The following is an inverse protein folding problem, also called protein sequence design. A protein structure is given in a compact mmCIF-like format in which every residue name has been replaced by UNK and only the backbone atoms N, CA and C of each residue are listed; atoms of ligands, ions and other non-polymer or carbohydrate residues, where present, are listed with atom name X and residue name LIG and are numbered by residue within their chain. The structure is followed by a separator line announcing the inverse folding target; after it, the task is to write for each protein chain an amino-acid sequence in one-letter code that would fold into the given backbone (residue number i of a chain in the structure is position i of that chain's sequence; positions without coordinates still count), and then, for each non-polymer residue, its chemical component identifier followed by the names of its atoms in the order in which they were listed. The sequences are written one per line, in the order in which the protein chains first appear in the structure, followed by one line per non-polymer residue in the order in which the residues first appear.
data_IF_217131345842
#
_entry.id   IF_217131345842
#
_cell.length_a   1.000
_cell.length_b   1.000
_cell.length_c   1.000
_cell.angle_alpha   90.00
_cell.angle_beta   90.00
_cell.angle_gamma   90.00
#
_symmetry.space_group_name_H-M   'P 1'
#
loop_
_entity.id
_entity.type
_entity.pdbx_description
1 polymer ?
#
# COMPACT_ATOMS: atom_id res chain seq x y z
N UNK A 1 -14.07 -12.25 9.74
CA UNK A 1 -13.24 -11.17 9.85
C UNK A 1 -11.78 -11.40 10.16
N UNK A 2 -10.63 -10.26 9.89
CA UNK A 2 -9.29 -10.43 9.89
C UNK A 2 -8.91 -9.06 10.71
N UNK A 3 -9.52 -7.99 10.34
CA UNK A 3 -8.79 -7.16 11.81
C UNK A 3 -9.97 -6.29 12.94
N UNK A 4 -9.48 -5.58 13.71
CA UNK A 4 -10.78 -5.45 14.91
C UNK A 4 -11.29 -3.90 14.63
N UNK A 5 -12.64 -3.34 14.31
CA UNK A 5 -12.71 -2.08 14.24
C UNK A 5 -12.61 -1.34 15.80
N UNK A 6 -11.91 -0.44 16.09
CA UNK A 6 -11.53 0.23 17.41
C UNK A 6 -11.32 1.22 17.00
N UNK A 7 -11.96 2.01 18.57
CA UNK A 7 -12.03 3.70 18.46
C UNK A 7 -10.46 4.19 18.14
N UNK A 8 -10.69 5.70 17.77
CA UNK A 8 -9.44 5.91 17.47
C UNK A 8 -8.21 6.20 19.16
N UNK A 9 -7.26 5.75 19.52
CA UNK A 9 -7.28 5.56 20.71
C UNK A 9 -5.90 6.68 20.48
N UNK A 10 -5.13 7.22 19.17
CA UNK A 10 -4.05 8.50 19.14
C UNK A 10 -5.00 9.10 18.01
N UNK A 11 -4.27 10.73 18.59
CA UNK A 11 -4.73 11.78 17.95
C UNK A 11 -4.46 11.57 16.28
N UNK A 12 -3.29 11.43 16.20
CA UNK A 12 -2.86 11.12 14.50
C UNK A 12 -3.69 10.43 13.87
N UNK A 13 -4.33 8.91 14.39
CA UNK A 13 -5.73 8.22 13.77
C UNK A 13 -6.78 9.43 13.75
N UNK A 14 -6.97 9.82 15.18
CA UNK A 14 -8.78 10.31 14.64
C UNK A 14 -8.36 11.36 13.78
N UNK A 15 -7.48 12.34 14.07
CA UNK A 15 -7.36 13.32 12.42
C UNK A 15 -7.63 12.91 11.12
N UNK A 16 -6.51 11.40 10.90
CA UNK A 16 -6.52 11.02 9.56
C UNK A 16 -7.78 10.26 9.34
N UNK A 17 -8.52 9.59 10.37
CA UNK A 17 -9.84 8.68 10.02
C UNK A 17 -10.66 10.25 10.42
N UNK A 18 -10.87 11.06 10.56
CA UNK A 18 -12.14 12.36 10.25
C UNK A 18 -11.74 12.56 8.64
N UNK A 19 -10.74 12.70 7.92
CA UNK A 19 -11.13 12.53 6.40
C UNK A 19 -11.84 11.20 5.56
N UNK A 20 -11.55 10.17 6.16
CA UNK A 20 -12.86 9.55 5.55
C UNK A 20 -14.05 9.77 5.61
N UNK A 21 -14.45 10.48 7.00
CA UNK A 21 -15.54 10.39 7.19
C UNK A 21 -16.22 12.03 6.79
N UNK A 22 -15.63 12.77 5.95
CA UNK A 22 -15.75 13.82 5.66
C UNK A 22 -17.23 14.00 4.26
N UNK A 23 -17.88 14.69 4.39
CA UNK A 23 -19.07 14.89 3.62
C UNK A 23 -18.41 15.27 1.98
N UNK A 24 -17.13 14.98 1.52
CA UNK A 24 -16.51 15.44 0.03
C UNK A 24 -16.29 14.42 0.37
N UNK A 25 -15.55 13.51 0.77
CA UNK A 25 -15.00 11.79 0.64
C UNK A 25 -16.39 10.70 0.57
N UNK A 26 -16.36 10.22 -0.50
CA UNK A 26 -17.26 8.77 -0.91
C UNK A 26 -16.47 7.30 -1.54
N UNK A 27 -16.90 6.70 -1.03
CA UNK A 27 -16.13 5.02 -1.44
C UNK A 27 -16.39 5.14 -2.53
N UNK A 28 -14.93 4.19 -3.30
CA UNK A 28 -15.28 4.51 -4.59
C UNK A 28 -14.53 2.76 -5.21
N UNK A 29 -14.94 2.43 -6.20
CA UNK A 29 -14.47 1.02 -7.19
C UNK A 29 -12.99 0.63 -7.71
N UNK A 30 -12.31 0.30 -8.20
CA UNK A 30 -11.69 -0.51 -9.19
C UNK A 30 -11.81 0.00 -10.26
N UNK A 31 -13.30 -0.07 -10.91
CA UNK A 31 -13.60 0.38 -12.08
C UNK A 31 -13.83 1.42 -12.27
N UNK A 32 -14.08 2.44 -10.89
CA UNK A 32 -14.61 4.07 -11.32
C UNK A 32 -12.94 4.11 -11.29
N UNK A 33 -12.46 3.74 -10.11
CA UNK A 33 -10.71 4.83 -10.36
C UNK A 33 -9.85 4.50 -11.60
N UNK A 34 -10.34 3.31 -12.55
CA UNK A 34 -9.65 3.07 -13.81
C UNK A 34 -10.21 3.90 -14.68
N UNK A 35 -12.32 4.43 -14.38
CA UNK A 35 -12.56 5.74 -15.12
C UNK A 35 -12.17 6.99 -15.42
N UNK A 36 -11.79 7.12 -13.91
CA UNK A 36 -11.35 8.44 -13.32
C UNK A 36 -9.67 8.69 -13.75
N UNK A 37 -8.63 7.70 -13.92
CA UNK A 37 -7.89 7.40 -14.17
C UNK A 37 -7.29 7.91 -15.72
N UNK A 38 -8.27 7.15 -16.80
CA UNK A 38 -8.03 7.30 -17.97
C UNK A 38 -8.19 8.71 -18.44
N UNK A 39 -9.35 9.63 -17.73
CA UNK A 39 -9.34 11.40 -18.15
C UNK A 39 -8.21 11.93 -16.86
N UNK A 40 -7.16 11.92 -16.55
CA UNK A 40 -6.43 12.33 -16.06
C UNK A 40 -5.45 12.66 -16.50
N UNK A 41 -4.95 14.37 -17.10
CA UNK A 41 -4.26 14.40 -17.90
C UNK A 41 -3.09 14.23 -18.14
N UNK A 42 -1.96 13.95 -16.96
CA UNK A 42 -1.00 13.15 -16.90
C UNK A 42 -0.74 11.58 -16.85
N UNK A 43 -1.94 11.04 -17.45
CA UNK A 43 -2.39 9.76 -17.22
C UNK A 43 -2.05 9.25 -19.03
N UNK A 44 -1.24 8.10 -19.60
CA UNK A 44 -1.40 7.84 -20.73
C UNK A 44 -1.52 6.21 -21.10
N UNK A 45 -3.00 5.85 -21.92
CA UNK A 45 -3.52 4.61 -21.72
C UNK A 45 -2.35 4.03 -22.93
N UNK A 46 -1.73 2.46 -22.57
CA UNK A 46 -0.54 1.85 -23.24
C UNK A 46 -1.57 1.14 -24.26
N UNK A 47 -0.85 0.49 -25.36
CA UNK A 47 -1.18 -0.09 -26.20
C UNK A 47 -1.04 -2.04 -25.55
N UNK A 48 -0.68 -1.81 -24.37
CA UNK A 48 -0.64 -3.31 -23.86
C UNK A 48 -1.78 -3.37 -22.82
N UNK A 49 -2.25 -4.31 -23.16
CA UNK A 49 -3.88 -5.38 -21.94
C UNK A 49 -3.28 -5.09 -20.75
N UNK A 50 -4.41 -5.18 -19.79
CA UNK A 50 -3.82 -5.61 -18.56
C UNK A 50 -4.22 -7.44 -18.58
N UNK A 51 -3.61 -8.40 -17.47
CA UNK A 51 -3.68 -9.27 -17.48
C UNK A 51 -5.01 -9.31 -16.43
N UNK A 52 -5.94 -9.66 -16.87
CA UNK A 52 -7.04 -10.33 -16.34
C UNK A 52 -7.62 -9.35 -15.58
N UNK A 53 -8.17 -8.23 -16.10
CA UNK A 53 -8.41 -7.18 -15.38
C UNK A 53 -9.71 -7.38 -14.60
N UNK A 54 -10.73 -8.07 -15.31
CA UNK A 54 -11.87 -8.58 -14.34
C UNK A 54 -12.23 -9.25 -13.47
N UNK A 55 -11.16 -9.87 -12.69
CA UNK A 55 -10.29 -10.30 -11.03
C UNK A 55 -10.23 -9.06 -10.18
N UNK A 56 -9.89 -7.73 -11.24
CA UNK A 56 -10.09 -6.75 -10.18
C UNK A 56 -11.08 -5.75 -10.22
N UNK A 57 -12.24 -6.22 -11.17
CA UNK A 57 -13.36 -5.67 -10.93
C UNK A 57 -12.93 -4.57 -12.24
N UNK A 58 -11.98 -4.65 -12.85
CA UNK A 58 -12.07 -3.96 -14.15
C UNK A 58 -12.25 -4.16 -15.18
N UNK A 59 -12.52 -3.11 -16.39
CA UNK A 59 -13.37 -3.65 -17.86
C UNK A 59 -12.42 -4.65 -18.76
N UNK A 60 -12.50 -5.30 -19.38
CA UNK A 60 -12.10 -6.62 -20.01
C UNK A 60 -10.93 -5.85 -20.86
N UNK A 61 -11.11 -5.08 -21.65
CA UNK A 61 -10.57 -4.36 -22.63
C UNK A 61 -9.55 -2.98 -21.89
N UNK A 62 -9.73 -2.92 -20.39
CA UNK A 62 -8.60 -2.10 -19.61
C UNK A 62 -7.26 -2.71 -20.20
N UNK A 63 -6.60 -1.32 -20.30
CA UNK A 63 -5.09 -1.47 -20.77
C UNK A 63 -3.78 -0.58 -19.57
N UNK A 64 -2.69 -1.06 -19.80
CA UNK A 64 -1.68 -1.13 -18.74
C UNK A 64 -1.93 0.63 -19.19
N UNK A 65 -1.87 1.44 -17.59
CA UNK A 65 -1.95 3.31 -17.83
C UNK A 65 0.07 3.08 -16.98
N UNK A 66 0.34 4.53 -17.55
CA UNK A 66 1.39 5.04 -17.24
C UNK A 66 0.78 6.25 -16.53
N UNK A 67 1.44 7.12 -15.83
CA UNK A 67 1.65 8.34 -15.06
C UNK A 67 2.95 8.86 -15.32
N UNK A 68 2.71 10.08 -15.50
CA UNK A 68 3.97 11.17 -15.63
C UNK A 68 3.85 12.18 -14.29
N UNK A 69 4.45 11.41 -12.98
CA UNK A 69 4.75 12.40 -11.95
C UNK A 69 5.26 13.66 -12.10
N UNK A 70 5.66 14.01 -12.63
CA UNK A 70 6.69 15.10 -12.87
C UNK A 70 8.46 15.11 -12.17
N UNK A 71 9.22 16.06 -11.69
CA UNK A 71 10.51 15.74 -10.69
C UNK A 71 10.73 14.64 -9.75
N UNK A 72 9.53 14.66 -9.09
CA UNK A 72 9.52 12.96 -7.88
C UNK A 72 9.47 12.14 -8.64
N UNK A 73 10.39 11.28 -8.46
CA UNK A 73 11.07 9.97 -9.09
C UNK A 73 11.07 8.75 -8.47
N UNK A 74 11.20 9.19 -6.95
CA UNK A 74 11.08 8.02 -5.96
C UNK A 74 11.01 8.63 -4.43
N UNK A 75 10.96 7.64 -3.42
CA UNK A 75 10.72 8.05 -2.50
C UNK A 75 12.24 8.64 -1.54
N UNK A 76 11.51 9.51 -0.45
CA UNK A 76 12.94 10.45 0.48
C UNK A 76 12.43 10.14 1.82
N UNK A 77 13.42 9.23 2.27
CA UNK A 77 13.83 9.50 3.98
C UNK A 77 14.01 10.67 4.47
N UNK A 78 14.07 12.20 3.86
CA UNK A 78 13.87 13.07 4.50
C UNK A 78 12.44 13.42 4.78
N UNK A 79 11.52 13.31 4.21
CA UNK A 79 10.04 12.94 4.27
C UNK A 79 9.22 12.84 5.71
N UNK A 80 9.99 11.37 6.20
CA UNK A 80 9.46 10.57 7.06
C UNK A 80 9.46 11.03 8.50
N UNK A 81 8.36 11.46 9.06
CA UNK A 81 8.00 11.78 10.52
C UNK A 81 7.87 10.20 11.57
N UNK A 82 8.54 9.41 11.79
CA UNK A 82 7.62 8.48 12.83
C UNK A 82 7.69 8.86 13.99
N UNK A 83 6.25 9.15 14.50
CA UNK A 83 5.80 9.77 15.78
C UNK A 83 5.99 9.23 17.02
N UNK A 84 6.72 7.96 17.15
CA UNK A 84 7.27 7.51 18.23
C UNK A 84 8.38 8.38 18.72
N UNK A 85 9.30 9.39 17.86
CA UNK A 85 10.43 9.98 17.96
C UNK A 85 10.10 11.10 18.58
N UNK A 86 8.86 11.63 18.59
CA UNK A 86 8.62 13.27 18.62
C UNK A 86 8.49 13.42 20.55
N UNK A 87 8.72 14.59 20.70
CA UNK A 87 8.42 14.98 22.23
C UNK A 87 6.91 15.31 21.86
N UNK A 88 6.92 16.30 23.16
CA UNK A 88 4.81 16.90 23.09
C UNK A 88 5.34 18.03 22.07
N UNK A 89 6.07 18.86 21.87
CA UNK A 89 5.81 20.26 21.20
C UNK A 89 6.23 20.00 20.02
N UNK A 90 6.91 18.45 19.46
CA UNK A 90 7.05 18.31 18.06
C UNK A 90 5.52 17.98 17.37
N UNK A 91 5.23 16.80 18.99
CA UNK A 91 3.80 16.18 18.67
C UNK A 91 2.43 17.31 18.16
N UNK A 92 2.71 18.25 18.94
CA UNK A 92 1.72 19.34 19.00
C UNK A 92 1.46 20.10 17.77
N UNK A 93 2.97 20.53 17.06
CA UNK A 93 2.96 20.89 15.89
C UNK A 93 2.48 20.25 14.85
N UNK A 94 3.38 18.88 14.42
CA UNK A 94 3.01 18.18 13.59
C UNK A 94 1.25 17.80 13.86
N UNK A 95 1.03 18.01 14.58
CA UNK A 95 -0.39 17.64 14.53
C UNK A 95 -1.33 18.67 13.87
N UNK A 96 -0.87 19.46 14.36
CA UNK A 96 -1.74 21.29 13.88
C UNK A 96 -1.62 21.05 12.19
N UNK A 97 -0.31 21.17 11.90
CA UNK A 97 0.12 20.74 10.52
C UNK A 97 -0.71 20.12 9.72
N UNK A 98 -0.98 18.87 10.51
CA UNK A 98 -2.15 17.51 9.74
C UNK A 98 -3.55 17.88 9.53
N UNK A 99 -3.59 18.62 10.43
CA UNK A 99 -5.54 19.00 11.03
C UNK A 99 -5.68 20.00 9.98
N UNK A 100 -4.55 20.79 9.66
CA UNK A 100 -4.27 22.04 8.69
C UNK A 100 -4.74 21.03 7.10
N UNK A 101 -3.89 20.29 6.87
CA UNK A 101 -3.80 19.23 5.22
C UNK A 101 -5.58 18.69 5.44
N UNK A 102 -5.79 18.19 6.35
CA UNK A 102 -7.34 17.38 6.11
C UNK A 102 -8.33 18.30 5.93
N UNK A 103 -7.95 19.93 6.82
CA UNK A 103 -9.31 20.81 6.50
C UNK A 103 -9.38 21.49 5.10
N UNK A 104 -8.09 21.12 4.61
CA UNK A 104 -7.77 21.30 3.09
C UNK A 104 -8.16 21.19 2.33
N UNK A 105 -7.71 19.71 2.45
CA UNK A 105 -8.38 18.28 1.56
C UNK A 105 -9.84 18.07 1.66
N UNK A 106 -10.54 18.31 2.50
CA UNK A 106 -11.74 18.45 2.61
C UNK A 106 -12.65 19.35 1.82
N UNK A 107 -12.13 20.42 1.75
CA UNK A 107 -12.58 21.24 0.56
C UNK A 107 -12.86 20.28 -0.98
N UNK A 108 -11.94 19.90 -1.56
CA UNK A 108 -11.91 18.74 -2.54
C UNK A 108 -12.47 17.51 -2.73
N UNK A 109 -12.78 17.01 -3.79
CA UNK A 109 -13.68 15.45 -3.81
C UNK A 109 -12.77 14.59 -3.11
N UNK A 110 -12.76 14.09 -2.41
CA UNK A 110 -12.07 12.80 -2.10
C UNK A 110 -12.80 11.33 -2.79
N UNK A 111 -11.84 10.43 -2.29
CA UNK A 111 -11.95 9.12 -2.55
C UNK A 111 -12.02 7.98 -1.51
N UNK A 112 -12.65 7.19 -1.09
CA UNK A 112 -12.25 5.75 -0.16
C UNK A 112 -12.18 4.53 -0.47
N UNK A 113 -11.23 4.00 -1.18
CA UNK A 113 -10.62 2.82 -1.39
C UNK A 113 -10.39 2.07 0.25
N UNK A 114 -10.93 0.46 -0.03
CA UNK A 114 -11.00 -0.80 0.33
C UNK A 114 -10.30 -1.62 0.07
N UNK A 115 -9.32 -1.88 0.52
CA UNK A 115 -8.46 -3.04 0.25
C UNK A 115 -7.67 -4.18 1.69
N UNK A 116 -7.24 -4.84 0.95
CA UNK A 116 -6.81 -6.09 1.76
C UNK A 116 -5.07 -6.39 1.61
N UNK A 117 -4.08 -6.39 2.79
CA UNK A 117 -2.74 -6.67 2.79
C UNK A 117 -2.95 -7.60 3.26
N UNK A 118 -2.20 -8.89 2.39
CA UNK A 118 -2.01 -10.01 3.00
C UNK A 118 -2.83 -11.27 1.69
N UNK A 119 -2.61 -12.40 1.65
CA UNK A 119 -2.40 -13.53 1.15
C UNK A 119 -3.19 -14.81 1.72
N UNK A 120 -2.58 -14.87 2.74
CA UNK A 120 -2.92 -16.48 3.21
C UNK A 120 -3.67 -16.39 4.69
N UNK A 121 -4.60 -16.85 4.78
CA UNK A 121 -5.82 -17.00 5.95
C UNK A 121 -5.17 -16.54 7.25
N UNK A 122 -3.94 -17.00 7.44
CA UNK A 122 -2.96 -16.90 8.52
C UNK A 122 -2.51 -15.03 9.44
N UNK A 123 -2.77 -14.54 7.87
CA UNK A 123 -2.32 -13.26 8.15
C UNK A 123 -2.73 -12.07 6.63
N UNK A 124 -4.28 -11.93 7.15
CA UNK A 124 -4.63 -10.38 6.39
C UNK A 124 -5.36 -9.54 7.27
N UNK A 125 -4.78 -8.44 6.84
CA UNK A 125 -5.29 -7.43 7.38
C UNK A 125 -6.25 -6.26 6.67
N UNK A 126 -7.44 -5.38 7.08
CA UNK A 126 -8.25 -4.54 6.12
C UNK A 126 -7.62 -3.17 6.45
N UNK A 127 -7.51 -2.83 5.09
CA UNK A 127 -6.65 -1.36 4.39
C UNK A 127 -7.68 -0.34 3.85
N UNK A 128 -7.83 0.97 3.91
CA UNK A 128 -8.57 1.95 3.66
C UNK A 128 -7.02 3.22 2.82
N UNK A 129 -7.56 3.27 1.76
CA UNK A 129 -6.61 4.79 1.30
C UNK A 129 -7.51 5.56 1.04
N UNK A 130 -7.38 7.15 1.99
CA UNK A 130 -8.09 8.23 0.93
C UNK A 130 -7.25 8.87 0.09
N UNK A 131 -7.88 9.43 -0.86
CA UNK A 131 -7.33 10.61 -1.42
C UNK A 131 -8.34 11.34 -2.20
N UNK A 132 -7.50 12.15 -3.21
CA UNK A 132 -8.54 13.00 -3.81
C UNK A 132 -8.75 12.84 -4.95
N UNK A 133 -10.03 13.27 -5.92
CA UNK A 133 -10.01 12.54 -7.20
C UNK A 133 -9.29 12.72 -7.93
N UNK A 134 -8.81 13.60 -7.95
CA UNK A 134 -7.41 13.96 -9.01
C UNK A 134 -5.99 12.89 -8.67
N UNK A 135 -6.28 11.91 -7.71
CA UNK A 135 -5.07 10.86 -7.28
C UNK A 135 -5.64 9.74 -7.51
N UNK A 136 -6.59 9.51 -8.44
CA UNK A 136 -7.17 8.47 -8.86
C UNK A 136 -6.36 7.09 -9.29
N UNK A 137 -5.12 7.44 -10.74
CA UNK A 137 -4.51 6.88 -10.72
C UNK A 137 -3.95 5.90 -9.93
N UNK A 138 -3.17 6.64 -8.66
CA UNK A 138 -2.24 6.10 -7.82
C UNK A 138 -3.18 4.82 -7.07
N UNK A 139 -4.24 5.66 -6.50
CA UNK A 139 -5.52 4.59 -5.72
C UNK A 139 -5.92 3.26 -6.55
N UNK A 140 -5.58 3.62 -8.11
CA UNK A 140 -5.99 2.22 -8.74
C UNK A 140 -4.35 1.59 -8.45
N UNK A 141 -3.45 1.49 -8.56
CA UNK A 141 -2.17 0.68 -8.28
C UNK A 141 -2.16 0.70 -6.89
N UNK A 142 -2.46 1.30 -5.82
CA UNK A 142 -2.52 0.35 -4.75
C UNK A 142 -3.73 -0.78 -4.43
N UNK A 143 -4.60 -0.36 -5.09
CA UNK A 143 -5.50 -1.08 -5.63
C UNK A 143 -4.86 -2.86 -5.81
N UNK A 144 -4.32 -2.10 -6.86
CA UNK A 144 -3.63 -3.36 -7.80
C UNK A 144 -2.62 -4.52 -6.50
N UNK A 145 -1.79 -3.36 -5.63
CA UNK A 145 -0.86 -4.34 -5.08
C UNK A 145 -1.45 -4.64 -3.90
N UNK A 146 -2.62 -4.63 -2.96
CA UNK A 146 -3.44 -4.84 -2.32
C UNK A 146 -4.96 -5.37 -2.03
N UNK A 147 -5.04 -6.04 -3.03
CA UNK A 147 -6.47 -6.88 -3.33
C UNK A 147 -7.24 -5.99 -2.78
N UNK A 148 -8.14 -4.65 -3.78
CA UNK A 148 -9.46 -4.74 -3.78
C UNK A 148 -9.79 -5.12 -2.88
N UNK A 149 -11.37 -4.86 -1.85
CA UNK A 149 -11.97 -5.33 -0.77
C UNK A 149 -13.27 -5.90 -1.89
N UNK A 150 -12.99 -6.99 -2.79
CA UNK A 150 -14.13 -7.52 -3.82
C UNK A 150 -13.80 -9.32 -3.36
N UNK A 151 -14.18 -10.17 -4.56
CA UNK A 151 -14.60 -11.40 -4.66
C UNK A 151 -13.29 -11.86 -5.47
N UNK A 152 -12.57 -12.51 -5.29
CA UNK A 152 -12.52 -14.07 -4.14
C UNK A 152 -11.70 -13.17 -2.63
N UNK A 153 -11.14 -12.05 -2.68
CA UNK A 153 -10.46 -11.74 -1.73
C UNK A 153 -11.01 -11.40 -0.25
N UNK A 154 -12.13 -10.75 -0.33
CA UNK A 154 -13.06 -10.75 0.77
C UNK A 154 -13.84 -12.15 1.14
N UNK A 155 -13.79 -13.01 0.56
CA UNK A 155 -14.02 -14.15 0.66
C UNK A 155 -13.02 -15.04 1.86
N UNK A 156 -12.05 -14.51 1.41
CA UNK A 156 -10.48 -15.28 2.13
C UNK A 156 -10.01 -14.54 3.28
N UNK A 157 -10.81 -13.11 3.62
CA UNK A 157 -10.94 -12.19 4.54
C UNK A 157 -11.87 -12.89 5.30
N UNK A 158 -12.74 -12.98 4.96
CA UNK A 158 -13.93 -13.43 6.00
C UNK A 158 -13.20 -15.02 6.77
N UNK A 159 -12.96 -15.38 5.96
CA UNK A 159 -12.32 -16.69 6.56
C UNK A 159 -10.96 -16.41 7.65
N UNK A 160 -10.33 -15.39 7.36
CA UNK A 160 -8.25 -15.44 7.96
C UNK A 160 -8.85 -15.30 9.39
N UNK A 161 -7.59 -15.45 10.05
CA UNK A 161 -7.28 -15.43 11.67
C UNK A 161 -8.03 -13.89 12.75
N UNK A 162 -8.40 -13.62 12.90
CA UNK A 162 -9.03 -12.27 13.41
C UNK A 162 -7.60 -11.75 14.26
N UNK A 163 -7.04 -10.20 13.80
CA UNK A 163 -6.14 -10.01 14.46
C UNK A 163 -6.64 -8.70 15.14
N UNK A 164 -6.34 -8.56 16.34
CA UNK A 164 -6.70 -7.73 17.44
C UNK A 164 -6.23 -6.36 17.38
N UNK A 165 -6.51 -6.15 16.08
CA UNK A 165 -5.79 -4.69 15.58
C UNK A 165 -6.93 -3.80 15.08
N UNK A 166 -6.67 -2.41 14.54
CA UNK A 166 -7.22 -1.07 14.12
C UNK A 166 -6.60 -1.30 12.82
N UNK A 167 -8.18 -1.59 11.62
CA UNK A 167 -7.19 -1.58 10.43
C UNK A 167 -6.45 -0.30 9.98
N UNK A 168 -5.34 -0.48 8.82
CA UNK A 168 -4.50 0.10 8.30
C UNK A 168 -5.53 1.05 7.82
N UNK A 169 -5.27 2.92 8.06
CA UNK A 169 -5.18 3.92 7.24
C UNK A 169 -4.33 4.44 6.57
N UNK A 170 -4.33 4.91 5.46
CA UNK A 170 -3.46 5.59 4.64
C UNK A 170 -4.15 6.91 4.04
N UNK A 171 -3.69 8.04 4.86
CA UNK A 171 -4.58 9.31 3.65
C UNK A 171 -3.21 9.97 2.58
N UNK A 172 -3.69 10.30 1.64
CA UNK A 172 -2.83 10.72 0.71
C UNK A 172 -3.43 11.95 -0.15
N UNK A 173 -2.46 12.87 0.12
CA UNK A 173 -2.96 14.33 -0.89
C UNK A 173 -1.69 15.14 -1.75
N UNK A 174 -1.26 14.24 -2.64
CA UNK A 174 -0.24 14.62 -3.71
C UNK A 174 -0.20 16.10 -4.12
N UNK A 175 -1.25 16.81 -3.83
CA UNK A 175 -0.99 18.47 -4.16
C UNK A 175 -0.91 19.40 -3.13
N UNK A 176 -0.77 18.72 -1.61
CA UNK A 176 -0.11 19.41 -0.38
C UNK A 176 1.08 19.60 -0.62
N UNK A 177 1.54 21.07 -0.09
CA UNK A 177 2.66 21.73 -0.21
C UNK A 177 2.93 22.74 0.94
N UNK A 178 3.88 22.52 1.15
CA UNK A 178 4.72 23.48 2.88
C UNK A 178 5.88 23.92 2.68
N UNK A 179 5.95 25.13 3.26
CA UNK A 179 7.68 25.68 2.97
C UNK A 179 8.74 24.99 3.82
N UNK A 180 8.37 24.42 5.01
CA UNK A 180 9.38 23.60 5.76
C UNK A 180 9.47 22.35 5.28
N UNK A 181 8.49 21.83 4.54
CA UNK A 181 8.40 20.58 3.46
C UNK A 181 8.20 20.12 2.38
N UNK A 182 9.34 20.78 1.60
CA UNK A 182 9.39 21.06 0.18
C UNK A 182 9.45 19.84 -0.73
N UNK A 183 9.89 18.37 0.01
CA UNK A 183 9.73 17.36 -0.58
C UNK A 183 8.76 16.50 -0.13
N UNK A 184 7.69 16.92 0.47
CA UNK A 184 6.53 16.36 1.41
C UNK A 184 7.14 16.02 2.59
N UNK A 185 5.86 15.09 3.18
CA UNK A 185 5.88 15.32 4.47
C UNK A 185 4.88 13.44 4.71
N UNK A 186 5.49 12.84 5.63
CA UNK A 186 5.08 11.65 5.53
C UNK A 186 5.06 11.39 7.18
N UNK A 187 4.23 11.31 7.68
CA UNK A 187 3.58 10.98 9.29
C UNK A 187 3.36 9.50 9.52
N UNK A 188 4.24 8.54 10.26
CA UNK A 188 3.76 7.06 10.56
C UNK A 188 3.68 7.06 11.88
N UNK A 189 2.39 6.54 12.15
CA UNK A 189 2.16 5.97 13.50
C UNK A 189 1.74 4.61 13.11
N UNK A 190 2.73 4.18 13.57
CA UNK A 190 2.75 2.29 13.60
C UNK A 190 2.21 1.70 14.50
N UNK A 191 1.99 2.23 15.74
CA UNK A 191 0.97 2.17 17.21
C UNK A 191 0.06 2.26 16.74
N UNK A 192 -1.15 2.93 16.03
CA UNK A 192 -2.34 3.09 15.71
C UNK A 192 -2.59 2.85 14.26
N UNK A 193 -1.68 2.08 13.59
CA UNK A 193 -1.05 1.98 11.98
C UNK A 193 -2.18 2.68 11.44
N UNK A 194 -1.53 3.92 11.38
CA UNK A 194 -1.98 4.88 10.10
C UNK A 194 -0.44 5.78 10.00
N UNK A 195 -0.84 6.27 8.67
CA UNK A 195 -0.19 7.35 7.97
C UNK A 195 -0.73 8.17 6.91
N UNK A 196 -0.03 9.34 6.61
CA UNK A 196 -0.39 10.12 5.93
C UNK A 196 0.78 10.67 5.58
N UNK A 197 0.34 10.95 3.77
CA UNK A 197 1.47 11.09 2.92
C UNK A 197 1.11 11.86 2.17
N UNK A 198 1.75 13.31 2.46
CA UNK A 198 1.28 14.38 2.10
C UNK A 198 2.23 14.92 0.81
N UNK A 199 2.08 15.85 0.02
CA UNK A 199 2.78 16.36 -1.12
C UNK A 199 3.48 15.77 -2.45
N UNK A 200 3.48 13.59 -1.73
CA UNK A 200 4.13 13.03 -2.47
C UNK A 200 3.04 12.48 -3.64
N UNK A 201 4.06 12.22 -4.82
CA UNK A 201 3.19 12.06 -6.08
C UNK A 201 3.85 10.49 -6.15
N UNK A 202 4.52 10.67 -6.31
CA UNK A 202 5.30 8.75 -6.45
C UNK A 202 4.73 7.69 -5.85
N UNK A 203 4.08 6.73 -6.63
CA UNK A 203 3.34 5.66 -5.78
C UNK A 203 4.14 4.77 -5.06
N UNK A 204 5.09 5.14 -4.85
CA UNK A 204 6.16 3.86 -3.92
C UNK A 204 6.27 3.95 -2.83
N UNK A 205 5.85 5.22 -2.15
CA UNK A 205 5.64 5.81 -1.09
C UNK A 205 4.50 5.13 -0.19
N UNK A 206 3.16 5.33 -1.00
CA UNK A 206 1.76 4.76 -0.42
C UNK A 206 2.13 3.30 -0.49
N UNK A 207 2.47 2.22 -1.58
CA UNK A 207 2.92 1.22 -1.62
C UNK A 207 3.84 0.79 -0.43
N UNK A 208 5.07 1.14 -0.14
CA UNK A 208 5.79 0.78 1.11
C UNK A 208 5.42 1.54 2.04
N UNK A 209 4.84 2.31 2.71
CA UNK A 209 3.72 3.18 3.82
C UNK A 209 3.21 1.74 4.33
N UNK A 210 2.36 1.50 3.32
CA UNK A 210 1.14 0.49 3.78
C UNK A 210 1.71 -0.84 4.11
N UNK A 211 3.22 -1.44 3.32
CA UNK A 211 3.72 -2.63 4.31
C UNK A 211 4.59 -2.14 5.40
N UNK A 212 4.73 -1.00 5.14
CA UNK A 212 5.89 -0.71 6.48
C UNK A 212 4.62 -1.42 7.54
N UNK A 213 3.41 -0.67 7.94
CA UNK A 213 2.22 -0.44 8.73
C UNK A 213 1.81 -2.42 8.94
N UNK A 214 1.76 -3.07 7.66
CA UNK A 214 1.44 -4.14 7.57
C UNK A 214 2.64 -5.15 8.36
N UNK A 215 3.47 -5.04 7.84
CA UNK A 215 4.68 -5.60 8.44
C UNK A 215 4.84 -5.05 10.25
N UNK A 216 4.43 -4.23 10.80
CA UNK A 216 4.69 -3.90 12.40
C UNK A 216 3.56 -4.49 12.77
N UNK A 217 2.43 -4.90 11.97
CA UNK A 217 1.72 -5.69 12.66
C UNK A 217 1.65 -7.07 12.36
N UNK A 218 2.54 -7.38 11.28
CA UNK A 218 2.82 -9.01 11.47
C UNK A 218 3.96 -9.34 12.65
N UNK A 219 5.16 -8.56 13.14
CA UNK A 219 5.85 -8.20 14.25
C UNK A 219 4.83 -8.58 15.22
N UNK A 220 4.33 -7.87 15.78
CA UNK A 220 3.10 -8.13 16.89
C UNK A 220 2.30 -9.16 16.75
N UNK A 221 2.28 -9.64 15.57
CA UNK A 221 1.72 -11.05 16.01
C UNK A 221 2.96 -12.42 15.36
N UNK A 222 4.01 -12.24 16.58
CA UNK A 222 5.06 -13.01 16.43
C UNK A 222 5.45 -13.86 14.72
N UNK A 223 5.32 -12.78 14.04
CA UNK A 223 5.85 -13.14 12.64
C UNK A 223 6.88 -12.21 12.22
N UNK A 224 8.07 -12.83 11.71
CA UNK A 224 9.42 -12.16 11.00
C UNK A 224 8.89 -11.31 9.71
N UNK A 225 9.42 -9.59 9.66
CA UNK A 225 9.11 -9.35 8.38
C UNK A 225 10.23 -9.19 7.16
N UNK A 226 10.16 -9.89 6.23
CA UNK A 226 11.29 -10.32 5.15
C UNK A 226 10.99 -8.84 4.17
N UNK A 227 12.14 -8.22 3.59
CA UNK A 227 12.24 -7.85 2.28
C UNK A 227 12.89 -8.49 1.84
N UNK A 228 12.27 -9.67 0.65
CA UNK A 228 12.94 -10.58 0.04
C UNK A 228 11.81 -11.02 -1.09
N UNK A 229 12.32 -11.90 -2.10
CA UNK A 229 12.06 -12.72 -2.80
C UNK A 229 11.91 -13.92 -2.15
N UNK A 230 10.71 -14.70 -2.61
CA UNK A 230 10.12 -16.05 -2.56
C UNK A 230 9.92 -17.37 -3.82
N UNK A 231 11.23 -17.99 -3.98
CA UNK A 231 10.95 -19.29 -4.84
C UNK A 231 10.71 -20.76 -4.82
N UNK A 232 10.26 -21.46 -5.44
CA UNK A 232 10.60 -22.86 -5.28
C UNK A 232 10.84 -23.85 -6.47
N UNK A 233 11.62 -24.23 -6.83
CA UNK A 233 12.31 -25.11 -7.37
C UNK A 233 12.18 -26.31 -7.61
N UNK A 234 10.77 -26.99 -8.33
CA UNK A 234 10.44 -28.10 -8.38
C UNK A 234 9.67 -28.23 -6.86
N UNK A 235 9.88 -29.95 -6.32
CA UNK A 235 9.12 -30.50 -5.28
C UNK A 235 10.04 -29.50 -4.06
N UNK A 236 11.58 -28.96 -3.95
CA UNK A 236 11.97 -28.77 -2.80
C UNK A 236 11.27 -27.70 -1.87
N UNK A 237 11.74 -27.44 -1.26
CA UNK A 237 11.08 -26.93 -0.18
C UNK A 237 11.25 -25.07 -0.43
N UNK A 238 10.75 -24.22 -0.38
CA UNK A 238 10.75 -23.12 -0.61
C UNK A 238 12.11 -22.12 -0.59
N UNK A 239 12.38 -21.44 -0.92
CA UNK A 239 13.81 -20.51 -0.66
C UNK A 239 13.86 -19.00 -0.73
N UNK A 240 13.98 -18.51 0.21
CA UNK A 240 13.91 -17.12 0.59
C UNK A 240 15.47 -16.51 0.03
N UNK A 241 15.23 -15.51 -0.62
CA UNK A 241 16.25 -14.70 -1.19
C UNK A 241 16.21 -13.32 -1.27
N UNK A 242 17.72 -12.86 -0.52
CA UNK A 242 17.16 -11.38 0.43
C UNK A 242 18.89 -11.00 -0.36
N UNK A 243 18.55 -9.49 -0.58
CA UNK A 243 19.65 -8.86 -1.08
C UNK A 243 19.33 -7.22 -0.93
N UNK A 244 20.26 -6.57 -1.11
CA UNK A 244 20.57 -5.07 -0.92
C UNK A 244 20.32 -4.54 -2.30
N UNK A 245 19.38 -3.54 -2.64
CA UNK A 245 19.11 -2.57 -3.71
C UNK A 245 20.26 -2.85 -4.48
N UNK A 246 19.76 -3.25 -5.76
CA UNK A 246 20.97 -3.41 -6.93
C UNK A 246 21.74 -4.63 -6.88
N UNK A 247 21.57 -5.30 -6.05
CA UNK A 247 22.27 -6.55 -6.06
C UNK A 247 21.52 -7.63 -6.37
N UNK A 248 20.78 -7.66 -7.21
CA UNK A 248 20.57 -8.69 -8.24
C UNK A 248 19.27 -9.68 -7.63
N UNK A 249 18.68 -9.38 -6.70
CA UNK A 249 17.88 -9.68 -5.92
C UNK A 249 16.49 -10.50 -6.73
N UNK A 250 16.00 -9.54 -7.34
CA UNK A 250 14.91 -9.74 -8.48
C UNK A 250 15.64 -10.48 -9.64
N UNK A 251 16.70 -10.96 -10.21
CA UNK A 251 17.37 -11.49 -10.97
C UNK A 251 17.44 -12.42 -10.74
N UNK A 252 17.75 -12.89 -9.52
CA UNK A 252 18.01 -14.56 -8.90
C UNK A 252 16.27 -15.15 -8.44
N UNK A 253 15.34 -14.07 -8.34
CA UNK A 253 14.06 -14.93 -7.61
C UNK A 253 12.96 -15.30 -8.55
N UNK A 254 13.34 -14.30 -9.78
CA UNK A 254 13.16 -14.47 -11.19
C UNK A 254 13.48 -15.39 -12.08
N UNK A 255 14.82 -15.60 -11.92
CA UNK A 255 15.52 -16.74 -12.79
C UNK A 255 15.18 -17.59 -13.01
N UNK A 256 14.57 -18.16 -14.37
CA UNK A 256 13.70 -19.74 -14.80
C UNK A 256 14.30 -20.86 -15.17
N UNK A 257 15.90 -20.65 -14.88
CA UNK A 257 16.69 -21.66 -15.65
C UNK A 257 17.61 -21.77 -14.37
N UNK A 258 18.51 -20.45 -14.32
CA UNK A 258 19.46 -19.98 -13.59
C UNK A 258 20.68 -20.56 -14.09
N UNK A 259 20.33 -19.97 -15.31
CA UNK A 259 21.34 -19.82 -16.40
C UNK A 259 21.81 -21.58 -17.14
N UNK A 260 20.84 -22.16 -17.15
CA UNK A 260 20.79 -23.41 -17.51
C UNK A 260 21.60 -24.54 -16.59
N UNK A 261 21.69 -24.21 -15.05
CA UNK A 261 21.88 -25.31 -13.66
C UNK A 261 20.94 -25.67 -13.39
N UNK A 262 19.63 -25.42 -13.68
CA UNK A 262 18.40 -26.28 -13.40
C UNK A 262 18.14 -27.56 -14.76
N UNK A 263 17.66 -28.52 -14.57
CA UNK A 263 17.16 -29.61 -15.02
C UNK A 263 15.32 -29.35 -16.10
N UNK A 264 15.63 -29.88 -16.72
CA UNK A 264 14.53 -29.57 -17.66
C UNK A 264 13.14 -30.10 -16.76
N UNK A 265 13.20 -31.27 -15.94
CA UNK A 265 11.93 -31.05 -15.22
C UNK A 265 11.99 -30.34 -13.55
N UNK A 266 12.88 -29.46 -13.71
CA UNK A 266 12.93 -28.69 -12.27
C UNK A 266 12.03 -27.51 -12.92
N UNK A 267 10.89 -27.02 -12.37
CA UNK A 267 10.27 -26.00 -12.48
C UNK A 267 10.52 -24.75 -11.34
N UNK A 268 10.77 -23.59 -11.70
CA UNK A 268 10.85 -22.69 -11.19
C UNK A 268 9.53 -21.92 -10.86
N UNK A 269 8.77 -21.93 -9.40
CA UNK A 269 7.58 -21.28 -9.36
C UNK A 269 7.76 -20.16 -8.37
N UNK A 270 7.78 -18.58 -8.76
CA UNK A 270 7.97 -17.40 -7.80
C UNK A 270 6.61 -17.42 -7.19
N UNK A 271 6.86 -17.58 -5.85
CA UNK A 271 5.71 -16.97 -4.93
C UNK A 271 5.47 -15.85 -4.41
N UNK A 272 7.08 -14.92 -4.32
CA UNK A 272 6.66 -13.44 -4.24
C UNK A 272 8.32 -12.93 -4.29
N UNK A 273 8.07 -11.52 -4.73
CA UNK A 273 9.52 -11.08 -5.57
C UNK A 273 9.89 -9.90 -4.49
N UNK A 274 9.51 -9.04 -3.17
CA UNK A 274 9.46 -7.88 -2.82
C UNK A 274 9.15 -8.24 -1.16
N UNK A 275 8.07 -8.55 -0.64
CA UNK A 275 7.61 -8.41 0.45
C UNK A 275 7.09 -9.87 0.97
N UNK A 276 7.25 -10.26 2.10
CA UNK A 276 6.31 -11.11 2.93
C UNK A 276 6.83 -11.68 4.43
N UNK A 277 6.11 -12.37 5.27
CA UNK A 277 5.83 -12.69 6.71
C UNK A 277 6.73 -14.24 6.58
N UNK A 278 7.12 -14.12 7.78
CA UNK A 278 7.60 -15.96 8.40
C UNK A 278 6.53 -15.85 9.42
N UNK A 279 5.63 -16.58 9.94
CA UNK A 279 5.17 -16.73 11.32
C UNK A 279 6.19 -17.85 11.34
N UNK A 280 6.43 -17.81 13.26
CA UNK A 280 7.24 -18.68 13.97
C UNK A 280 6.67 -19.29 14.47
N UNK A 281 5.11 -19.62 14.79
CA UNK A 281 4.58 -20.55 15.09
C UNK A 281 3.73 -21.56 14.73
N UNK A 282 4.14 -21.55 13.52
CA UNK A 282 3.56 -22.62 12.80
C UNK A 282 3.97 -22.85 11.70
#
# INVERSE_FOLDING_TARGET
MATAHKLPSSPWRAIIESAMHANSVRQTTMSELYELATQQPEVVATTQPMYKPAEFGLPNNAMILVSYDGSVVGRTARARLLVRNFDKTESDSIQALLREAVYQFNKRPGLLLEGIVGLHQDFMVKAHLVSPVTDAKNMLDWGLNFCPFIKPWSDTYAKSRLIDEPHIIAFADPQWTHPDYPDGCVIIDEITNCIAILGLRYFGERKKGTLTLAWTMGVRQNMVACHGGIKKIGNKPPVAVFGLSGSGKSSITNSLDHDGLLKKSEKVTVIHDDAFLIDLEH
#
